data_IF_549873392676
#
_entry.id   IF_549873392676
#
_cell.length_a   1.000
_cell.length_b   1.000
_cell.length_c   1.000
_cell.angle_alpha   90.00
_cell.angle_beta   90.00
_cell.angle_gamma   90.00
#
_symmetry.space_group_name_H-M   'P 1'
#
loop_
_entity.id
_entity.type
_entity.pdbx_description
1 polymer ?
#
# COMPACT_ATOMS: atom_id res chain seq x y z
N UNK A 1 22.43 -21.44 -12.41
CA UNK A 1 21.11 -20.77 -12.39
C UNK A 1 20.83 -19.61 -13.85
N UNK A 2 20.02 -20.35 -14.69
CA UNK A 2 20.19 -19.83 -16.36
C UNK A 2 19.13 -18.62 -16.03
N UNK A 3 19.75 -17.17 -16.01
CA UNK A 3 19.23 -16.05 -16.05
C UNK A 3 18.18 -15.81 -17.29
N UNK A 4 16.82 -15.58 -17.19
CA UNK A 4 15.86 -15.96 -17.66
C UNK A 4 16.20 -14.89 -18.68
N UNK A 5 16.02 -15.43 -20.16
CA UNK A 5 15.80 -14.35 -21.64
C UNK A 5 15.15 -12.91 -21.23
N UNK A 6 15.51 -11.68 -21.29
CA UNK A 6 14.93 -10.62 -21.20
C UNK A 6 13.90 -10.56 -21.49
N UNK A 7 13.77 -10.45 -23.02
CA UNK A 7 12.22 -10.99 -24.03
C UNK A 7 11.08 -11.53 -23.30
N UNK A 8 11.37 -12.47 -22.53
CA UNK A 8 10.60 -13.70 -22.10
C UNK A 8 10.46 -13.27 -20.83
N UNK A 9 11.35 -12.75 -20.09
CA UNK A 9 10.77 -11.62 -18.68
C UNK A 9 9.74 -10.64 -19.04
N UNK A 10 10.08 -9.77 -20.11
CA UNK A 10 9.20 -8.92 -20.57
C UNK A 10 7.71 -9.28 -20.80
N UNK A 11 7.82 -10.44 -21.47
CA UNK A 11 6.23 -11.04 -22.07
C UNK A 11 5.70 -10.73 -20.62
N UNK A 12 6.30 -11.65 -19.57
CA UNK A 12 5.67 -12.49 -18.14
C UNK A 12 5.02 -11.06 -17.63
N UNK A 13 6.12 -9.73 -17.52
CA UNK A 13 5.00 -8.79 -17.10
C UNK A 13 3.85 -8.33 -17.84
N UNK A 14 4.18 -8.23 -18.83
CA UNK A 14 3.06 -7.23 -19.78
C UNK A 14 1.62 -7.90 -19.65
N UNK A 15 2.11 -9.58 -19.54
CA UNK A 15 0.45 -10.62 -18.93
C UNK A 15 0.05 -10.20 -18.08
N UNK A 16 1.19 -10.25 -16.45
CA UNK A 16 0.30 -9.59 -15.64
C UNK A 16 -0.24 -8.09 -15.64
N UNK A 17 0.53 -6.99 -16.10
CA UNK A 17 0.21 -5.91 -16.39
C UNK A 17 -0.97 -5.93 -16.65
N UNK A 18 -1.47 -6.55 -17.62
CA UNK A 18 -2.95 -6.67 -18.46
C UNK A 18 -3.78 -7.54 -17.91
N UNK A 19 -3.67 -8.24 -16.87
CA UNK A 19 -4.32 -8.80 -15.89
C UNK A 19 -4.75 -8.13 -14.95
N UNK A 20 -3.99 -7.23 -14.08
CA UNK A 20 -4.22 -6.39 -13.32
C UNK A 20 -4.92 -4.82 -13.99
N UNK A 21 -4.96 -4.73 -15.10
CA UNK A 21 -5.68 -3.57 -15.42
C UNK A 21 -7.42 -4.07 -16.22
N UNK A 22 -7.04 -5.20 -16.14
CA UNK A 22 -8.53 -6.27 -16.04
C UNK A 22 -9.19 -6.01 -15.01
N UNK A 23 -8.57 -6.25 -13.94
CA UNK A 23 -9.23 -6.40 -13.04
C UNK A 23 -9.55 -5.22 -11.89
N UNK A 24 -8.98 -4.04 -12.28
CA UNK A 24 -9.06 -2.74 -12.12
C UNK A 24 -10.05 -2.07 -12.82
N UNK A 25 -10.49 -2.91 -13.80
CA UNK A 25 -11.90 -2.70 -14.57
C UNK A 25 -11.68 -1.67 -15.41
N UNK A 26 -10.72 -1.36 -16.08
CA UNK A 26 -10.29 -0.21 -17.05
C UNK A 26 -10.45 -0.83 -18.35
N UNK A 27 -10.33 0.05 -19.61
CA UNK A 27 -9.57 -0.50 -20.94
C UNK A 27 -8.98 0.63 -20.79
N UNK A 28 -7.58 -0.14 -22.04
CA UNK A 28 -6.61 0.65 -22.12
C UNK A 28 -6.27 1.62 -22.48
N UNK A 29 -7.18 2.51 -23.11
CA UNK A 29 -7.47 4.02 -23.23
C UNK A 29 -7.40 4.80 -21.76
N UNK A 30 -8.23 3.99 -21.06
CA UNK A 30 -8.62 5.03 -19.76
C UNK A 30 -7.27 4.32 -18.77
N UNK A 31 -6.87 3.19 -18.81
CA UNK A 31 -5.65 3.00 -17.99
C UNK A 31 -4.39 3.65 -18.26
N UNK A 32 -3.88 3.93 -19.72
CA UNK A 32 -2.88 4.68 -20.14
C UNK A 32 -3.44 5.96 -19.59
N UNK A 33 -4.24 6.89 -20.28
CA UNK A 33 -4.65 8.09 -19.71
C UNK A 33 -4.98 7.98 -18.08
N UNK A 34 -5.21 7.19 -17.30
CA UNK A 34 -4.98 7.20 -15.52
C UNK A 34 -3.48 7.12 -15.52
N UNK A 35 -2.29 6.92 -15.93
CA UNK A 35 -1.10 6.57 -16.09
C UNK A 35 -0.20 7.70 -16.37
N UNK A 36 -1.06 8.68 -17.41
CA UNK A 36 -0.18 9.79 -18.12
C UNK A 36 -0.06 9.84 -19.40
N UNK A 37 -0.60 8.59 -20.12
CA UNK A 37 0.06 7.76 -21.21
C UNK A 37 -0.99 7.87 -22.06
N UNK A 38 -0.60 7.56 -23.79
CA UNK A 38 -1.47 7.19 -24.44
C UNK A 38 -1.69 5.94 -24.62
N UNK A 39 -2.90 5.23 -25.11
CA UNK A 39 -3.26 4.18 -25.49
C UNK A 39 -2.26 3.06 -26.40
N UNK A 40 -1.88 3.96 -26.90
CA UNK A 40 -0.94 3.13 -27.79
C UNK A 40 0.37 2.38 -27.06
N UNK A 41 0.77 3.22 -26.25
CA UNK A 41 1.90 3.26 -25.11
C UNK A 41 1.78 1.64 -24.29
N UNK A 42 0.32 2.17 -23.81
CA UNK A 42 -0.32 1.28 -23.05
C UNK A 42 -0.24 -0.11 -23.78
N UNK A 43 -1.27 -0.39 -25.02
CA UNK A 43 -0.81 -1.55 -26.00
C UNK A 43 0.64 -2.28 -26.06
N UNK A 44 1.51 -1.47 -26.08
CA UNK A 44 2.78 -1.70 -26.55
C UNK A 44 3.60 -2.31 -25.10
N UNK A 45 3.14 -2.20 -23.88
CA UNK A 45 3.97 -2.86 -22.70
C UNK A 45 3.02 -3.97 -22.48
N UNK A 46 1.35 -4.14 -22.49
CA UNK A 46 0.93 -4.84 -22.88
C UNK A 46 1.12 -6.81 -23.48
N UNK A 47 1.55 -5.87 -24.91
CA UNK A 47 2.25 -6.91 -25.64
C UNK A 47 4.20 -6.98 -25.67
N UNK A 48 4.56 -6.86 -24.21
CA UNK A 48 6.17 -6.61 -23.98
C UNK A 48 6.94 -6.21 -25.22
N UNK A 49 6.40 -5.15 -26.26
CA UNK A 49 7.07 -4.93 -26.95
C UNK A 49 8.43 -3.78 -26.27
N UNK A 50 7.42 -3.00 -25.54
CA UNK A 50 8.33 -2.26 -24.00
C UNK A 50 8.01 -2.43 -22.75
N UNK A 51 8.73 -1.81 -22.18
CA UNK A 51 8.58 -2.32 -20.75
C UNK A 51 8.01 -1.04 -19.87
N UNK A 52 7.17 -0.53 -19.38
CA UNK A 52 6.80 0.23 -18.08
C UNK A 52 8.23 0.91 -17.36
N UNK A 53 8.11 2.39 -17.03
CA UNK A 53 9.26 2.81 -16.59
C UNK A 53 8.35 2.70 -14.48
N UNK A 54 9.37 3.07 -13.46
CA UNK A 54 9.07 2.99 -12.13
C UNK A 54 7.72 4.36 -12.10
N UNK A 55 7.79 5.60 -12.80
CA UNK A 55 6.94 6.30 -12.77
C UNK A 55 5.47 5.63 -13.33
N UNK A 56 5.27 5.14 -14.27
CA UNK A 56 4.14 4.54 -14.81
C UNK A 56 3.94 3.65 -13.35
N UNK A 57 4.90 2.80 -13.17
CA UNK A 57 4.21 1.97 -12.05
C UNK A 57 3.23 2.53 -10.72
N UNK A 58 4.32 3.35 -10.46
CA UNK A 58 4.10 4.73 -9.64
C UNK A 58 2.44 5.21 -10.03
N UNK A 59 1.98 5.58 -11.05
CA UNK A 59 0.63 5.92 -11.70
C UNK A 59 -0.02 5.23 -11.20
N UNK A 60 0.07 3.61 -12.11
CA UNK A 60 -0.66 2.88 -12.09
C UNK A 60 -1.20 2.19 -10.28
N UNK A 61 -0.07 1.96 -9.27
CA UNK A 61 0.02 1.66 -7.84
C UNK A 61 -1.11 2.30 -7.42
N UNK A 62 -1.27 4.03 -7.74
CA UNK A 62 -2.46 4.64 -7.10
C UNK A 62 -3.66 4.87 -7.31
N UNK A 63 -4.27 3.93 -8.93
CA UNK A 63 -5.03 3.60 -9.46
C UNK A 63 -5.45 2.00 -9.12
N UNK A 64 -4.84 1.34 -7.93
CA UNK A 64 -5.15 0.02 -7.45
C UNK A 64 -4.87 -0.92 -8.25
N UNK A 65 -3.51 -0.84 -8.98
CA UNK A 65 -2.87 -2.08 -9.54
C UNK A 65 -1.90 -2.53 -8.57
N UNK A 66 -1.89 -3.85 -8.37
CA UNK A 66 -0.65 -4.54 -7.57
C UNK A 66 0.71 -4.61 -8.31
N UNK A 67 1.30 -3.29 -7.88
CA UNK A 67 2.91 -3.63 -8.62
C UNK A 67 3.57 -4.69 -8.23
N UNK A 68 3.62 -5.04 -7.35
CA UNK A 68 4.07 -6.37 -6.10
C UNK A 68 3.78 -7.31 -7.47
N UNK A 69 2.32 -7.68 -7.67
CA UNK A 69 2.19 -9.00 -8.42
C UNK A 69 2.73 -8.63 -9.86
N UNK A 70 2.68 -7.63 -10.48
CA UNK A 70 3.50 -7.15 -11.83
C UNK A 70 4.79 -7.52 -11.66
N UNK A 71 5.29 -7.23 -10.62
CA UNK A 71 6.95 -7.57 -11.05
C UNK A 71 7.46 -8.79 -10.72
N UNK A 72 6.36 -9.64 -9.55
CA UNK A 72 7.21 -10.86 -8.79
C UNK A 72 6.53 -11.75 -9.54
N UNK A 73 5.11 -11.75 -9.62
CA UNK A 73 3.86 -12.77 -9.78
C UNK A 73 3.25 -13.14 -8.50
N UNK A 74 4.01 -12.68 -7.38
CA UNK A 74 3.64 -12.80 -6.37
C UNK A 74 1.63 -12.08 -5.51
N UNK A 75 0.98 -12.34 -5.46
CA UNK A 75 -0.29 -11.16 -5.05
C UNK A 75 0.02 -10.89 -3.70
N UNK A 76 0.10 -9.35 -3.17
CA UNK A 76 0.15 -9.14 -2.16
C UNK A 76 -0.90 -9.86 -1.61
N UNK A 77 -0.97 -10.81 -0.58
CA UNK A 77 -1.95 -11.09 0.37
C UNK A 77 -2.30 -10.41 1.05
N UNK A 78 -3.56 -9.23 1.20
CA UNK A 78 -3.69 -8.70 1.99
C UNK A 78 -4.17 -9.21 3.36
N UNK A 79 -3.30 -8.56 4.59
CA UNK A 79 -3.62 -9.52 6.10
C UNK A 79 -4.71 -9.22 6.51
N UNK A 80 -5.52 -8.69 5.80
CA UNK A 80 -7.20 -8.36 5.52
C UNK A 80 -8.19 -9.87 5.53
N UNK A 81 -7.02 -10.42 4.78
CA UNK A 81 -7.96 -11.70 3.90
C UNK A 81 -7.52 -12.66 4.55
N UNK A 82 -6.27 -12.52 5.46
CA UNK A 82 -5.90 -14.01 6.05
C UNK A 82 -6.60 -13.71 7.85
N UNK A 83 -6.58 -12.60 8.21
CA UNK A 83 -7.23 -12.19 9.55
C UNK A 83 -9.06 -12.16 9.39
N UNK A 84 -9.60 -12.10 7.77
CA UNK A 84 -10.76 -12.15 7.89
C UNK A 84 -11.75 -13.57 8.47
N UNK A 85 -10.69 -14.32 8.99
CA UNK A 85 -10.91 -15.48 9.37
C UNK A 85 -10.95 -15.56 11.52
N UNK A 86 -10.43 -14.36 11.80
CA UNK A 86 -9.65 -14.02 12.91
C UNK A 86 -10.62 -12.77 13.57
N UNK A 87 -10.66 -11.83 13.41
CA UNK A 87 -11.09 -10.84 14.19
C UNK A 87 -11.83 -9.53 13.24
N UNK A 88 -13.11 -9.57 13.70
CA UNK A 88 -14.06 -8.37 13.72
C UNK A 88 -13.34 -7.26 14.32
N UNK A 89 -12.13 -7.42 15.53
CA UNK A 89 -11.65 -6.49 16.21
C UNK A 89 -10.66 -5.99 16.27
N UNK A 90 -10.39 -5.30 15.02
CA UNK A 90 -8.80 -5.40 14.87
C UNK A 90 -8.91 -4.32 13.93
N UNK A 91 -9.93 -3.44 14.12
CA UNK A 91 -9.86 -2.13 13.44
C UNK A 91 -8.69 -0.88 13.95
N UNK A 92 -7.79 -0.19 13.22
CA UNK A 92 -7.27 1.09 12.86
C UNK A 92 -7.34 1.87 14.66
N UNK A 93 -9.02 2.13 14.38
CA UNK A 93 -9.48 3.07 15.88
C UNK A 93 -9.52 1.77 16.93
N UNK A 94 -10.04 0.86 16.97
CA UNK A 94 -9.72 -0.18 18.30
C UNK A 94 -8.54 -0.45 18.73
N UNK A 95 -7.36 -0.43 17.63
CA UNK A 95 -5.58 -0.61 18.47
C UNK A 95 -5.57 0.26 18.74
N UNK A 96 -5.89 2.01 18.13
CA UNK A 96 -5.43 3.01 18.74
C UNK A 96 -5.40 3.55 19.90
N UNK A 97 -6.96 2.92 20.28
CA UNK A 97 -7.69 3.71 21.64
C UNK A 97 -7.10 2.40 22.54
N UNK A 98 -6.99 1.27 22.35
CA UNK A 98 -5.91 0.25 23.28
C UNK A 98 -4.66 0.57 23.34
N UNK A 99 -4.07 1.02 22.98
CA UNK A 99 -2.80 1.47 22.93
C UNK A 99 -2.45 3.09 23.51
N UNK A 100 -3.55 3.63 23.30
CA UNK A 100 -3.22 5.01 24.32
C UNK A 100 -4.48 4.93 25.72
N UNK A 101 -4.87 3.52 26.35
CA UNK A 101 -5.81 3.59 27.20
C UNK A 101 -4.77 3.23 28.49
N UNK A 102 -3.36 2.95 27.83
CA UNK A 102 -2.47 3.41 28.98
C UNK A 102 -1.03 3.77 29.14
N UNK A 103 -1.11 4.95 29.80
CA UNK A 103 -0.13 5.54 30.02
C UNK A 103 -0.77 7.40 30.16
N UNK A 104 0.04 8.39 29.85
CA UNK A 104 -0.66 9.90 29.93
C UNK A 104 -1.37 10.19 28.70
N UNK A 105 -2.30 11.06 28.83
CA UNK A 105 -3.34 11.93 27.54
C UNK A 105 -2.27 12.05 26.38
N UNK A 106 -2.62 11.78 25.43
CA UNK A 106 -1.87 12.37 23.99
C UNK A 106 -2.81 13.25 23.50
N UNK A 107 -1.95 13.85 23.03
CA UNK A 107 -3.13 15.32 21.69
C UNK A 107 -3.49 14.24 20.72
N UNK A 108 -4.93 15.12 20.44
CA UNK A 108 -5.13 14.51 18.94
C UNK A 108 -4.37 14.48 17.78
N UNK A 109 -3.23 15.46 17.15
CA UNK A 109 -2.29 15.40 16.74
C UNK A 109 -1.26 13.71 17.32
N UNK A 110 -1.11 13.19 17.91
CA UNK A 110 -0.20 11.78 18.06
C UNK A 110 -1.32 10.73 17.73
N UNK A 111 -2.42 11.08 18.30
CA UNK A 111 -3.99 9.89 18.10
C UNK A 111 -3.75 9.63 16.64
N UNK A 112 -3.84 11.16 16.12
CA UNK A 112 -3.74 10.67 14.46
C UNK A 112 -2.72 9.75 13.66
N UNK A 113 -1.31 10.44 13.76
CA UNK A 113 -0.04 10.02 13.67
C UNK A 113 -0.50 8.23 13.57
N UNK A 114 -0.81 7.93 14.84
CA UNK A 114 -0.63 6.21 15.08
C UNK A 114 -1.57 5.44 14.43
N UNK A 115 -3.15 6.11 13.96
CA UNK A 115 -4.24 5.72 13.45
C UNK A 115 -3.50 5.82 11.82
N UNK A 116 -3.42 6.90 11.08
CA UNK A 116 -2.98 7.08 10.26
C UNK A 116 -1.76 5.73 9.15
N UNK A 117 -0.81 5.68 10.33
CA UNK A 117 0.07 4.45 10.38
C UNK A 117 -0.66 2.95 10.37
N UNK A 118 -1.79 2.77 11.19
CA UNK A 118 -2.23 2.06 11.48
C UNK A 118 -3.60 1.18 10.19
N UNK A 119 -3.79 2.62 9.44
CA UNK A 119 -4.71 2.38 8.66
C UNK A 119 -4.07 2.24 7.54
N UNK A 120 -2.73 2.60 7.20
CA UNK A 120 -2.06 2.45 5.99
C UNK A 120 -1.47 0.62 6.10
N UNK A 121 -0.73 0.34 7.07
CA UNK A 121 -0.70 -1.16 7.35
C UNK A 121 -1.72 -2.01 7.01
N UNK A 122 -3.09 -2.12 7.79
CA UNK A 122 -3.93 -2.31 7.80
C UNK A 122 -4.66 -2.49 6.60
N UNK A 123 -4.92 -1.19 6.25
CA UNK A 123 -5.83 -1.12 5.03
C UNK A 123 -5.21 -0.15 3.94
N UNK A 124 -4.35 -0.11 3.44
CA UNK A 124 -3.52 0.45 2.33
C UNK A 124 -3.52 1.99 2.43
N UNK A 125 -4.25 2.69 2.97
CA UNK A 125 -4.43 3.45 3.01
C UNK A 125 -3.58 4.45 3.28
N UNK A 126 -3.65 5.80 1.87
CA UNK A 126 -1.66 6.50 1.61
C UNK A 126 -2.13 7.58 3.36
N UNK A 127 -1.20 7.85 3.64
CA UNK A 127 -0.64 8.64 4.63
C UNK A 127 -0.61 10.14 4.25
N UNK A 128 -1.39 10.84 4.73
CA UNK A 128 -1.55 12.98 4.38
C UNK A 128 -1.20 13.13 5.64
N UNK A 129 0.04 13.60 6.36
CA UNK A 129 -0.06 14.68 7.52
C UNK A 129 -0.85 16.26 7.00
N UNK A 130 -1.61 16.39 7.93
CA UNK A 130 -2.70 17.80 8.07
C UNK A 130 -1.58 19.17 8.65
N UNK A 131 -0.57 18.53 9.28
CA UNK A 131 0.08 19.72 9.97
C UNK A 131 0.94 19.95 9.31
N UNK A 132 1.46 20.92 9.50
CA UNK A 132 2.63 22.52 8.78
C UNK A 132 3.84 21.56 9.68
N UNK A 133 4.95 21.42 8.80
CA UNK A 133 5.76 21.27 9.25
C UNK A 133 6.84 22.30 10.30
N UNK A 134 7.19 21.94 11.55
CA UNK A 134 7.84 22.87 12.40
C UNK A 134 6.72 23.09 13.72
N UNK A 135 5.70 22.70 13.37
CA UNK A 135 4.19 23.07 14.62
C UNK A 135 4.51 22.01 15.76
N UNK A 136 4.23 22.33 17.05
CA UNK A 136 4.28 21.39 18.15
C UNK A 136 3.51 20.14 17.58
N UNK A 137 1.93 20.50 16.82
CA UNK A 137 0.99 19.18 16.24
C UNK A 137 2.39 18.04 14.82
N UNK A 138 2.86 19.05 13.76
CA UNK A 138 3.23 18.15 13.54
C UNK A 138 4.76 16.81 14.02
N UNK A 139 5.12 17.73 15.26
CA UNK A 139 6.13 16.84 16.19
C UNK A 139 5.59 15.65 16.69
N UNK A 140 3.92 16.46 17.10
CA UNK A 140 3.51 15.13 18.19
C UNK A 140 2.71 13.87 16.70
N UNK A 141 2.46 13.98 15.83
CA UNK A 141 2.09 13.09 14.52
C UNK A 141 3.12 12.43 14.53
N UNK A 142 4.33 12.93 14.20
CA UNK A 142 5.14 11.92 13.83
C UNK A 142 5.77 10.77 15.05
N UNK A 143 5.15 11.57 16.34
CA UNK A 143 6.08 10.79 17.40
C UNK A 143 4.48 10.25 17.31
N UNK A 144 3.42 9.80 16.59
CA UNK A 144 2.67 9.00 17.23
C UNK A 144 2.74 8.37 15.77
N UNK A 145 2.81 8.68 14.79
CA UNK A 145 3.26 7.43 13.64
C UNK A 145 4.74 6.17 13.92
N UNK A 146 5.75 6.78 14.88
CA UNK A 146 6.81 6.07 15.18
C UNK A 146 5.90 5.05 16.00
N UNK A 147 5.20 5.40 17.06
CA UNK A 147 3.99 4.46 17.95
C UNK A 147 3.39 3.45 17.05
N UNK A 148 2.99 3.71 16.17
CA UNK A 148 1.43 3.11 14.85
C UNK A 148 2.86 1.75 14.87
N UNK A 149 4.13 2.57 13.86
CA UNK A 149 4.96 1.05 13.32
C UNK A 149 5.35 0.82 13.87
N UNK A 150 5.50 0.96 15.58
CA UNK A 150 5.90 0.12 16.53
C UNK A 150 5.00 -0.64 17.10
N UNK A 151 3.69 -0.79 16.99
CA UNK A 151 2.59 -1.63 17.34
C UNK A 151 2.60 -2.13 16.13
N UNK A 152 2.69 -2.02 14.85
CA UNK A 152 2.64 -3.01 13.71
C UNK A 152 3.74 -4.05 13.98
N UNK A 153 4.84 -3.47 14.44
CA UNK A 153 6.19 -4.33 14.31
C UNK A 153 5.90 -5.71 15.35
N UNK A 154 5.33 -5.37 16.49
CA UNK A 154 4.75 -6.16 17.33
C UNK A 154 3.36 -7.39 16.88
N UNK A 155 2.50 -6.87 15.83
CA UNK A 155 1.79 -7.47 15.62
C UNK A 155 2.19 -8.30 14.47
N UNK A 156 2.88 -7.92 13.79
CA UNK A 156 3.91 -8.90 12.49
C UNK A 156 4.19 -10.29 13.40
N UNK A 157 5.42 -9.93 14.72
CA UNK A 157 5.93 -10.60 15.42
C UNK A 157 5.32 -11.64 16.25
N UNK A 158 4.10 -11.74 16.71
CA UNK A 158 2.60 -12.22 17.26
C UNK A 158 2.99 -11.82 19.23
N UNK A 159 4.03 -10.93 19.03
CA UNK A 159 4.38 -10.62 20.22
C UNK A 159 2.77 -8.99 20.85
N UNK A 160 2.06 -8.95 20.25
CA UNK A 160 1.06 -7.62 20.43
C UNK A 160 0.11 -8.26 21.27
N UNK A 161 0.00 -7.12 22.34
CA UNK A 161 -0.86 -7.69 23.62
C UNK A 161 -1.68 -6.51 23.47
N UNK A 162 -3.13 -6.29 23.38
CA UNK A 162 -3.81 -5.60 23.66
C UNK A 162 -4.13 -4.69 24.36
N UNK A 163 -3.72 -5.06 26.06
CA UNK A 163 -3.24 -4.30 27.40
C UNK A 163 -1.81 -5.16 27.74
#
# INVERSE_FOLDING_TARGET
>A
MTTPDRASQRLVLAKRLAEERKRVGKTQAEFGSACGIGKTTQYQYERGERSPDADYLGAAEAIGVDVLYVLTGARQVSVRAVLSGLAADLSPEAIADKVLAVGDKRSAAYRRGLLDVLAFRLDGTHIQCPYQPGSPEFDAYFAGNERGHFQWRLMVEGEWKPN
#
